data_IF_015235758796
#
_entry.id   IF_015235758796
#
_cell.length_a   1.000
_cell.length_b   1.000
_cell.length_c   1.000
_cell.angle_alpha   90.00
_cell.angle_beta   90.00
_cell.angle_gamma   90.00
#
_symmetry.space_group_name_H-M   'P 1'
#
loop_
_entity.id
_entity.type
_entity.pdbx_description
1 polymer ?
#
# COMPACT_ATOMS: atom_id res chain seq x y z
N UNK A 1 15.07 10.02 6.98
CA UNK A 1 14.32 8.94 6.36
C UNK A 1 14.66 7.39 7.20
N UNK A 2 14.28 6.49 7.89
CA UNK A 2 14.77 5.48 8.41
C UNK A 2 14.54 3.79 7.78
N UNK A 3 15.32 3.60 6.86
CA UNK A 3 14.92 2.31 6.59
C UNK A 3 15.47 0.98 6.62
N UNK A 4 14.12 -0.07 6.97
CA UNK A 4 14.57 -0.93 7.73
C UNK A 4 15.42 -2.05 6.84
N UNK A 5 15.94 -2.86 7.97
CA UNK A 5 16.99 -4.54 7.18
C UNK A 5 16.36 -4.81 5.96
N UNK A 6 16.94 -5.16 5.03
CA UNK A 6 16.65 -5.74 3.67
C UNK A 6 16.18 -7.53 4.34
N UNK A 7 14.86 -7.83 3.78
CA UNK A 7 15.17 -9.10 3.83
C UNK A 7 15.58 -9.89 3.52
N UNK A 8 16.35 -11.11 4.14
CA UNK A 8 17.53 -11.94 3.57
C UNK A 8 16.52 -13.29 3.62
N UNK A 9 17.35 -14.67 3.34
CA UNK A 9 16.91 -16.10 3.21
C UNK A 9 17.04 -16.09 4.76
N UNK A 10 16.19 -16.87 5.26
CA UNK A 10 15.55 -17.22 6.26
C UNK A 10 15.53 -16.34 7.24
N UNK A 11 15.60 -15.46 7.31
CA UNK A 11 14.44 -14.13 7.81
C UNK A 11 13.12 -14.46 8.47
N UNK A 12 12.55 -13.81 9.52
CA UNK A 12 11.51 -14.20 10.17
C UNK A 12 10.67 -13.57 10.25
N UNK A 13 9.53 -13.66 9.26
CA UNK A 13 8.12 -12.60 8.72
C UNK A 13 7.35 -13.43 10.04
N UNK A 14 7.42 -12.01 11.14
CA UNK A 14 6.09 -11.82 12.20
C UNK A 14 4.94 -11.59 11.00
N UNK A 15 3.45 -12.21 11.13
CA UNK A 15 2.42 -12.32 10.50
C UNK A 15 0.93 -11.79 11.50
N UNK A 16 0.54 -10.51 11.40
CA UNK A 16 -0.40 -9.93 12.02
C UNK A 16 -1.76 -9.79 11.55
N UNK A 17 -2.84 -9.66 12.04
CA UNK A 17 -4.31 -9.17 11.48
C UNK A 17 -4.73 -7.58 12.39
N UNK A 18 -4.18 -6.84 11.76
CA UNK A 18 -4.23 -5.50 12.69
C UNK A 18 -5.89 -4.74 12.08
N UNK A 19 -6.87 -5.36 11.46
CA UNK A 19 -7.77 -4.79 11.00
C UNK A 19 -9.25 -6.23 11.36
N UNK A 20 -9.29 -6.82 10.14
CA UNK A 20 -10.30 -8.08 10.07
C UNK A 20 -9.66 -9.51 10.26
N UNK A 21 -10.28 -10.35 11.15
CA UNK A 21 -9.77 -12.22 11.37
C UNK A 21 -9.68 -12.79 10.11
N UNK A 22 -8.83 -13.15 10.09
CA UNK A 22 -8.38 -14.30 8.69
C UNK A 22 -9.10 -15.92 9.07
N UNK A 23 -9.67 -16.65 8.52
CA UNK A 23 -9.89 -17.65 8.60
C UNK A 23 -8.37 -18.79 8.93
N UNK A 24 -8.36 -19.51 10.07
CA UNK A 24 -7.18 -19.89 9.88
C UNK A 24 -6.59 -21.34 8.88
N UNK A 25 -7.61 -21.53 8.16
CA UNK A 25 -7.47 -22.66 6.51
C UNK A 25 -6.59 -21.62 6.07
N UNK A 26 -7.06 -19.94 5.41
CA UNK A 26 -6.66 -19.18 4.62
C UNK A 26 -4.82 -19.15 5.17
N UNK A 27 -4.92 -18.98 6.58
CA UNK A 27 -4.03 -18.65 7.28
C UNK A 27 -2.78 -19.57 7.20
N UNK A 28 -2.94 -20.80 7.26
CA UNK A 28 -2.53 -22.20 7.11
C UNK A 28 -2.10 -22.35 5.45
N UNK A 29 -2.04 -22.09 4.85
CA UNK A 29 -2.42 -22.26 3.21
C UNK A 29 -1.40 -21.13 2.90
N UNK A 30 -1.36 -19.40 3.17
CA UNK A 30 -0.29 -18.71 2.57
C UNK A 30 0.88 -18.42 3.45
N UNK A 31 0.49 -18.68 4.39
CA UNK A 31 2.12 -18.94 4.88
C UNK A 31 2.87 -20.14 4.46
N UNK A 32 2.73 -21.21 4.40
CA UNK A 32 2.90 -21.78 3.47
C UNK A 32 3.83 -21.81 2.18
N UNK A 33 3.06 -20.66 1.72
CA UNK A 33 3.80 -20.18 0.30
C UNK A 33 5.42 -19.71 0.76
N UNK A 34 5.64 -18.54 1.95
CA UNK A 34 6.60 -18.08 2.59
C UNK A 34 7.58 -18.86 3.09
N UNK A 35 7.41 -19.90 4.03
CA UNK A 35 7.87 -21.04 4.34
C UNK A 35 8.61 -22.62 3.04
N UNK A 36 7.89 -22.34 2.27
CA UNK A 36 8.26 -22.87 1.09
C UNK A 36 9.40 -21.95 0.21
N UNK A 37 9.32 -21.10 0.20
CA UNK A 37 11.13 -19.93 -0.06
C UNK A 37 11.94 -20.15 0.74
N UNK A 38 11.72 -20.67 2.27
CA UNK A 38 12.80 -20.38 3.07
C UNK A 38 12.85 -19.53 4.51
N UNK A 39 11.51 -18.67 4.23
CA UNK A 39 10.99 -18.14 5.48
C UNK A 39 10.72 -18.31 6.93
N UNK A 40 11.27 -18.08 7.97
CA UNK A 40 10.64 -18.48 9.05
C UNK A 40 9.08 -17.62 9.07
N UNK A 41 8.41 -18.23 9.96
CA UNK A 41 7.24 -17.55 10.05
C UNK A 41 6.52 -17.53 11.84
N UNK A 42 5.98 -16.11 12.34
CA UNK A 42 5.92 -16.14 13.60
C UNK A 42 4.41 -15.72 13.42
N UNK A 43 3.91 -16.04 14.12
CA UNK A 43 2.48 -15.84 13.67
C UNK A 43 1.95 -15.08 15.19
N UNK A 44 1.13 -13.90 15.39
CA UNK A 44 1.18 -13.00 15.76
C UNK A 44 -0.44 -13.59 16.88
N UNK A 45 -0.42 -12.63 18.06
CA UNK A 45 -1.59 -13.17 18.63
C UNK A 45 -3.24 -12.74 17.90
N UNK A 46 -3.24 -11.82 17.54
CA UNK A 46 -4.16 -11.06 16.81
C UNK A 46 -5.07 -12.21 16.03
N UNK A 47 -4.31 -13.20 15.22
CA UNK A 47 -4.66 -13.80 13.95
C UNK A 47 -5.66 -14.96 14.62
N UNK A 48 -5.52 -15.24 16.28
CA UNK A 48 -6.56 -16.11 16.78
C UNK A 48 -7.58 -15.40 17.34
N UNK A 49 -7.61 -14.00 17.06
CA UNK A 49 -8.26 -13.56 17.73
C UNK A 49 -10.08 -13.28 17.10
N UNK A 50 -11.01 -13.33 17.49
CA UNK A 50 -11.84 -12.73 16.92
C UNK A 50 -13.21 -11.65 17.54
N UNK A 51 -13.20 -10.54 17.20
CA UNK A 51 -14.09 -9.99 17.90
C UNK A 51 -15.68 -8.61 17.10
N UNK A 52 -16.54 -9.97 16.64
CA UNK A 52 -16.99 -9.55 15.36
C UNK A 52 -16.35 -9.48 14.55
N UNK A 53 -15.83 -8.72 13.09
CA UNK A 53 -15.61 -8.73 11.87
C UNK A 53 -13.97 -8.51 12.27
N UNK A 54 -13.80 -8.25 13.47
CA UNK A 54 -12.42 -7.84 13.55
C UNK A 54 -11.19 -9.13 14.60
N UNK A 55 -9.96 -9.06 13.90
CA UNK A 55 -9.34 -9.79 14.80
C UNK A 55 -8.47 -9.14 16.28
N UNK A 56 -9.50 -9.83 17.21
CA UNK A 56 -9.45 -8.71 18.04
C UNK A 56 -9.80 -7.46 18.59
N UNK A 57 -9.93 -6.62 20.10
CA UNK A 57 -9.86 -5.22 19.97
C UNK A 57 -9.18 -4.21 19.61
N UNK A 58 -9.10 -3.13 19.43
CA UNK A 58 -8.68 -2.50 19.41
C UNK A 58 -7.28 -2.40 20.19
N UNK A 59 -6.70 -2.56 21.33
CA UNK A 59 -6.25 -2.85 22.12
C UNK A 59 -5.09 -3.89 21.94
N UNK A 60 -6.01 -5.05 21.47
CA UNK A 60 -5.57 -6.63 21.18
C UNK A 60 -4.64 -5.95 20.21
N UNK A 61 -5.31 -5.55 19.17
CA UNK A 61 -4.28 -5.19 17.87
C UNK A 61 -3.11 -4.11 17.98
N UNK A 62 -3.07 -3.51 18.26
CA UNK A 62 -2.37 -2.58 19.01
C UNK A 62 -0.80 -3.15 20.32
N UNK A 63 -1.61 -3.73 20.78
CA UNK A 63 -0.44 -4.42 21.45
C UNK A 63 0.17 -5.89 20.63
N UNK A 64 -0.16 -6.31 19.63
CA UNK A 64 0.30 -7.26 18.89
C UNK A 64 1.53 -6.96 17.90
N UNK A 65 0.58 -5.68 17.10
CA UNK A 65 1.72 -4.54 16.49
C UNK A 65 3.39 -4.52 17.43
N UNK A 66 2.83 -4.02 18.54
CA UNK A 66 4.08 -3.64 19.27
C UNK A 66 5.30 -4.86 19.62
N UNK A 67 4.16 -5.89 20.11
CA UNK A 67 5.24 -7.46 19.84
C UNK A 67 5.80 -7.54 19.16
N UNK A 68 5.18 -7.70 17.91
CA UNK A 68 5.94 -7.92 16.87
C UNK A 68 6.76 -6.94 16.18
N UNK A 69 7.35 -5.58 15.97
CA UNK A 69 8.14 -4.55 16.05
C UNK A 69 9.08 -4.84 17.29
N UNK A 70 8.88 -4.97 18.77
CA UNK A 70 9.97 -5.23 19.71
C UNK A 70 10.49 -6.70 19.55
N UNK A 71 10.40 -7.77 19.04
CA UNK A 71 10.75 -8.99 19.05
C UNK A 71 11.73 -9.21 18.54
N UNK A 72 13.13 -9.01 18.70
CA UNK A 72 14.53 -9.51 17.86
C UNK A 72 14.65 -10.54 17.37
N UNK A 73 13.86 -11.27 16.76
CA UNK A 73 13.45 -12.84 16.00
C UNK A 73 12.64 -12.50 15.04
N UNK A 74 12.06 -11.29 14.97
CA UNK A 74 11.37 -10.64 13.40
C UNK A 74 12.17 -9.95 12.29
N UNK A 75 12.38 -10.16 11.53
CA UNK A 75 12.84 -8.84 10.53
C UNK A 75 11.91 -8.13 9.57
N UNK A 76 10.87 -8.61 9.35
CA UNK A 76 9.76 -8.23 8.77
C UNK A 76 8.33 -8.55 9.65
N UNK A 77 7.54 -7.72 9.50
CA UNK A 77 6.11 -7.49 9.79
C UNK A 77 5.18 -7.41 8.36
N UNK A 78 4.60 -8.22 8.33
CA UNK A 78 3.36 -8.80 7.32
C UNK A 78 1.84 -8.77 7.88
N UNK A 79 1.10 -7.96 7.06
CA UNK A 79 -0.37 -8.03 7.08
C UNK A 79 -0.70 -8.87 6.95
N UNK A 80 -1.88 -10.41 7.44
CA UNK A 80 -2.58 -10.89 6.94
C UNK A 80 -3.62 -10.68 6.33
N UNK A 81 -4.43 -9.73 6.43
CA UNK A 81 -5.20 -9.12 5.71
C UNK A 81 -5.80 -7.90 5.81
N UNK A 82 -6.60 -6.91 4.97
CA UNK A 82 -6.97 -5.28 5.23
C UNK A 82 -8.69 -5.90 6.06
N UNK A 83 -9.67 -5.10 5.14
CA UNK A 83 -10.93 -5.10 5.71
C UNK A 83 -11.54 -3.35 6.18
N UNK A 84 -11.19 -3.40 7.69
CA UNK A 84 -12.11 -2.12 8.22
C UNK A 84 -11.26 -2.14 9.75
N UNK A 85 -11.12 -1.07 10.63
CA UNK A 85 -10.72 -1.11 12.09
C UNK A 85 -9.34 -0.49 12.33
N UNK A 86 -8.29 0.05 11.33
CA UNK A 86 -7.32 1.05 11.41
C UNK A 86 -7.58 1.92 12.34
N UNK A 87 -8.23 3.15 11.89
CA UNK A 87 -8.76 4.22 12.73
C UNK A 87 -8.91 4.22 14.29
N UNK A 88 -9.19 3.06 14.86
CA UNK A 88 -9.48 2.79 15.92
C UNK A 88 -8.03 2.64 16.61
N UNK A 89 -7.33 1.90 15.94
CA UNK A 89 -6.22 1.00 16.53
C UNK A 89 -4.99 2.47 16.15
N UNK A 90 -4.89 3.34 15.71
CA UNK A 90 -4.07 4.08 15.07
C UNK A 90 -3.64 5.47 16.24
N UNK A 91 -4.73 5.65 17.14
CA UNK A 91 -4.35 6.46 18.30
C UNK A 91 -3.89 5.35 19.19
N UNK A 92 -4.00 4.17 19.52
CA UNK A 92 -3.56 3.59 20.37
C UNK A 92 -1.60 3.06 20.66
N UNK A 93 -1.28 3.39 18.88
CA UNK A 93 0.02 3.07 18.78
C UNK A 93 1.24 3.96 19.28
N UNK A 94 2.14 3.11 19.92
CA UNK A 94 3.47 3.74 20.14
C UNK A 94 4.57 3.76 18.96
N UNK A 95 4.10 5.14 18.58
CA UNK A 95 5.38 5.61 16.85
C UNK A 95 6.58 5.37 17.79
N UNK A 96 7.33 5.95 18.88
CA UNK A 96 8.74 6.05 19.57
C UNK A 96 8.89 4.67 19.51
N UNK A 97 8.32 3.40 20.09
CA UNK A 97 8.77 1.81 20.22
C UNK A 97 8.85 1.90 18.60
N UNK A 98 7.89 1.93 17.80
CA UNK A 98 8.26 1.39 16.22
C UNK A 98 8.96 1.97 15.66
N UNK A 99 9.63 3.52 16.20
CA UNK A 99 10.95 4.02 15.56
C UNK A 99 12.01 3.69 16.33
N UNK A 100 12.44 3.10 17.27
CA UNK A 100 13.68 2.55 17.89
C UNK A 100 13.87 0.55 17.69
N UNK A 101 12.75 0.16 16.91
CA UNK A 101 12.29 -1.55 16.36
C UNK A 101 12.23 -1.09 15.33
N UNK A 102 13.00 -0.42 14.20
CA UNK A 102 12.66 -0.38 12.60
C UNK A 102 12.77 -1.67 11.69
N UNK A 103 11.74 -2.03 11.24
CA UNK A 103 11.26 -3.03 10.77
C UNK A 103 9.93 -3.36 9.79
N UNK A 104 10.70 -4.11 8.38
CA UNK A 104 9.27 -4.22 6.98
C UNK A 104 8.39 -3.69 7.83
N UNK A 105 7.29 -3.61 7.53
CA UNK A 105 5.82 -3.32 7.78
C UNK A 105 5.08 -3.54 6.10
N UNK A 106 4.49 -4.12 6.01
CA UNK A 106 3.93 -4.49 4.94
C UNK A 106 2.19 -5.03 4.94
N UNK A 107 1.72 -4.33 3.48
CA UNK A 107 0.35 -4.50 3.64
C UNK A 107 -0.47 -3.30 2.84
N UNK A 108 -1.95 -3.66 2.50
CA UNK A 108 -2.47 -2.59 1.36
C UNK A 108 -4.10 -2.84 1.56
N UNK A 109 -4.88 -1.71 1.48
CA UNK A 109 -6.37 -1.27 2.26
C UNK A 109 -6.41 -0.81 2.63
N UNK A 110 -7.26 -1.08 3.97
CA UNK A 110 -7.23 -0.74 5.23
C UNK A 110 -5.97 -0.54 5.75
N UNK A 111 -4.86 -1.41 5.39
CA UNK A 111 -3.34 -0.71 5.86
C UNK A 111 -2.84 0.09 5.34
N UNK A 112 -3.27 0.67 4.63
CA UNK A 112 -2.90 2.22 4.00
C UNK A 112 -2.56 3.54 5.28
N UNK A 113 -3.80 3.17 5.87
CA UNK A 113 -3.74 4.23 7.57
C UNK A 113 -2.71 3.78 8.26
N UNK A 114 -2.09 2.75 8.30
CA UNK A 114 -0.86 2.39 9.43
C UNK A 114 0.14 2.72 8.23
N UNK A 115 0.58 2.34 6.85
CA UNK A 115 1.67 2.59 6.39
C UNK A 115 1.46 4.14 6.09
N UNK A 116 0.84 5.20 6.26
CA UNK A 116 1.28 6.53 6.18
C UNK A 116 1.40 7.29 7.41
N UNK A 117 0.46 6.78 8.19
CA UNK A 117 0.53 7.19 9.78
C UNK A 117 2.13 6.83 10.40
N UNK A 118 2.48 5.59 10.12
CA UNK A 118 3.42 4.74 10.48
C UNK A 118 5.13 5.33 9.90
N UNK A 119 5.06 6.01 8.86
CA UNK A 119 6.26 6.44 7.91
C UNK A 119 5.89 8.25 8.42
N UNK A 120 4.78 9.13 8.82
CA UNK A 120 4.50 10.18 9.20
C UNK A 120 5.11 10.16 10.48
N UNK A 121 4.74 9.80 11.10
CA UNK A 121 5.34 9.91 13.05
C UNK A 121 6.87 9.36 13.09
N UNK A 122 7.33 8.38 12.19
CA UNK A 122 8.79 7.65 12.77
C UNK A 122 9.44 7.77 11.68
N UNK A 123 9.16 8.52 10.08
CA UNK A 123 10.02 8.49 9.22
C UNK A 123 10.50 6.85 9.08
N UNK A 124 9.95 5.87 9.04
CA UNK A 124 10.67 4.71 9.26
C UNK A 124 9.41 4.46 7.57
N UNK A 125 10.74 3.31 6.57
CA UNK A 125 9.31 3.72 5.15
C UNK A 125 9.13 2.13 5.36
N UNK A 126 7.77 2.24 5.03
CA UNK A 126 6.94 1.13 5.07
C UNK A 126 6.54 1.01 3.76
N UNK A 127 5.80 -0.40 3.51
CA UNK A 127 5.93 -1.00 1.94
C UNK A 127 4.22 -1.00 1.69
N UNK A 128 3.76 -0.55 1.07
CA UNK A 128 2.28 -0.61 0.30
C UNK A 128 2.15 -1.84 -0.89
N UNK A 129 2.12 -2.97 -0.50
CA UNK A 129 2.26 -4.10 -1.33
C UNK A 129 1.21 -5.83 -0.46
N UNK A 130 1.67 -6.45 -1.32
CA UNK A 130 1.02 -7.96 -0.94
C UNK A 130 0.79 -8.41 0.19
N UNK A 131 -0.53 -8.64 0.87
CA UNK A 131 -0.76 -9.76 1.98
C UNK A 131 -0.73 -11.15 2.14
N UNK A 132 -1.03 -12.05 2.76
CA UNK A 132 -1.44 -13.33 2.88
C UNK A 132 -2.58 -13.22 2.20
N UNK A 133 -3.45 -12.68 1.90
CA UNK A 133 -4.99 -13.27 1.18
C UNK A 133 -4.60 -12.39 -0.14
N UNK A 134 -3.71 -11.71 -0.31
CA UNK A 134 -3.45 -12.16 -1.94
C UNK A 134 -3.35 -12.76 -2.10
N UNK A 135 -2.58 -14.01 -2.25
CA UNK A 135 -2.49 -15.16 -2.79
C UNK A 135 -3.01 -16.47 -1.92
N UNK A 136 -4.53 -15.65 -1.35
CA UNK A 136 -5.56 -16.84 -0.88
C UNK A 136 -6.42 -17.90 -2.44
N UNK A 137 -6.29 -17.00 -3.20
CA UNK A 137 -6.73 -17.99 -4.14
C UNK A 137 -5.51 -18.98 -5.09
N UNK A 138 -4.40 -18.04 -5.34
CA UNK A 138 -3.11 -18.19 -6.52
C UNK A 138 -2.07 -18.03 -5.99
N UNK A 139 -0.96 -18.15 -6.31
CA UNK A 139 0.51 -17.47 -6.64
C UNK A 139 0.63 -16.83 -7.90
N UNK A 140 0.83 -15.49 -7.57
CA UNK A 140 1.00 -14.69 -8.59
C UNK A 140 2.47 -14.00 -8.61
N UNK A 141 3.31 -14.64 -9.56
CA UNK A 141 4.76 -14.24 -9.78
C UNK A 141 5.07 -13.21 -9.76
N UNK A 142 4.15 -12.35 -10.58
CA UNK A 142 4.77 -10.73 -10.59
C UNK A 142 4.82 -9.81 -9.15
N UNK A 143 3.48 -10.55 -8.18
CA UNK A 143 3.21 -9.67 -6.85
C UNK A 143 4.81 -9.94 -6.04
N UNK A 144 5.20 -11.08 -5.81
CA UNK A 144 5.86 -11.80 -5.22
C UNK A 144 7.31 -11.26 -5.44
N UNK A 145 7.56 -10.94 -7.09
CA UNK A 145 9.10 -10.48 -7.43
C UNK A 145 8.93 -8.95 -7.76
N UNK A 146 8.06 -8.34 -7.38
CA UNK A 146 8.30 -6.89 -7.30
C UNK A 146 8.53 -6.94 -5.64
N UNK A 147 7.68 -7.32 -5.09
CA UNK A 147 8.09 -7.62 -3.59
C UNK A 147 9.46 -8.19 -3.14
N UNK A 148 9.68 -9.25 -3.51
CA UNK A 148 11.26 -9.65 -3.10
C UNK A 148 11.97 -8.57 -3.37
N UNK A 149 12.35 -7.69 -5.25
CA UNK A 149 13.00 -7.21 -5.30
C UNK A 149 13.29 -5.70 -4.16
N UNK A 150 11.84 -5.28 -4.04
CA UNK A 150 12.13 -4.20 -3.25
C UNK A 150 12.38 -4.25 -1.67
N UNK A 151 12.12 -5.50 -1.30
CA UNK A 151 12.21 -5.77 0.34
C UNK A 151 13.65 -6.29 0.57
N UNK A 152 14.55 -6.67 -0.42
CA UNK A 152 15.84 -7.29 -1.04
C UNK A 152 16.73 -6.39 -0.54
N UNK A 153 16.38 -5.04 -0.81
CA UNK A 153 17.27 -3.54 -1.69
C UNK A 153 17.87 -3.73 -3.02
N UNK A 154 16.93 -3.98 -4.46
CA UNK A 154 17.11 -3.47 -5.40
C UNK A 154 17.04 -2.02 -5.46
N UNK A 155 17.33 -1.31 -6.48
CA UNK A 155 17.41 -0.17 -6.55
C UNK A 155 17.17 -0.41 -8.31
N UNK A 156 16.84 1.21 -8.66
CA UNK A 156 16.20 1.38 -9.94
C UNK A 156 15.75 0.40 -10.67
N UNK A 157 14.38 -0.12 -10.21
CA UNK A 157 13.23 -1.10 -10.42
C UNK A 157 12.58 -0.37 -11.46
N UNK A 158 12.58 -0.75 -12.60
CA UNK A 158 11.71 -0.25 -13.35
C UNK A 158 10.16 -1.70 -13.22
N UNK A 159 9.29 -0.93 -13.65
CA UNK A 159 7.88 -1.46 -13.41
C UNK A 159 7.17 -1.71 -14.11
N UNK A 160 7.49 -3.14 -15.01
CA UNK A 160 6.54 -3.50 -16.09
C UNK A 160 5.15 -3.58 -15.94
N UNK A 161 4.15 -3.22 -16.84
CA UNK A 161 2.69 -3.64 -16.70
C UNK A 161 2.76 -5.44 -17.30
N UNK A 162 1.95 -6.46 -16.50
CA UNK A 162 1.74 -7.23 -16.54
C UNK A 162 0.91 -6.95 -18.51
N UNK A 163 1.23 -7.98 -19.25
CA UNK A 163 0.29 -8.02 -21.09
C UNK A 163 -0.97 -7.85 -20.60
N UNK A 164 -1.88 -8.26 -19.22
CA UNK A 164 -3.32 -8.71 -19.25
C UNK A 164 -4.09 -7.55 -18.56
N UNK A 165 -2.89 -6.22 -18.10
CA UNK A 165 -3.31 -5.24 -17.79
C UNK A 165 -2.42 -4.22 -18.23
N UNK A 166 -2.91 -3.55 -18.76
CA UNK A 166 -2.05 -2.46 -19.66
C UNK A 166 -2.26 -0.94 -18.79
N UNK A 167 -0.74 -0.30 -18.85
CA UNK A 167 -1.23 1.29 -17.80
C UNK A 167 -1.62 2.36 -19.28
N UNK A 168 -2.14 2.78 -19.10
CA UNK A 168 -2.68 4.28 -19.93
C UNK A 168 -2.35 5.35 -19.26
N UNK A 169 -1.73 6.21 -20.11
CA UNK A 169 -1.10 7.59 -19.56
C UNK A 169 -2.31 8.62 -20.34
N UNK A 170 -2.74 9.25 -19.26
CA UNK A 170 -4.00 10.00 -19.15
C UNK A 170 -3.11 11.32 -19.75
N UNK A 171 -2.04 12.06 -19.05
CA UNK A 171 -1.18 13.20 -18.95
C UNK A 171 0.10 12.96 -19.16
N UNK A 172 0.61 13.69 -20.40
CA UNK A 172 2.13 13.29 -20.60
C UNK A 172 2.77 13.96 -19.91
N UNK A 173 4.22 13.42 -19.20
CA UNK A 173 5.13 14.09 -18.27
C UNK A 173 6.28 13.06 -17.75
N UNK A 174 7.38 13.80 -17.07
CA UNK A 174 8.40 13.18 -16.24
C UNK A 174 8.59 14.46 -15.51
N UNK A 175 8.66 13.02 -14.08
CA UNK A 175 8.85 14.00 -12.83
C UNK A 175 9.41 12.77 -11.83
N UNK A 176 10.07 13.10 -10.88
CA UNK A 176 10.43 12.40 -9.97
C UNK A 176 10.21 12.56 -8.23
N UNK A 177 10.13 12.23 -7.37
CA UNK A 177 9.31 12.50 -5.82
C UNK A 177 9.10 11.17 -5.04
N UNK A 178 9.25 11.39 -3.63
CA UNK A 178 8.41 10.38 -2.69
C UNK A 178 7.36 9.81 -3.12
N UNK A 179 7.14 8.88 -3.28
CA UNK A 179 5.97 8.49 -3.80
C UNK A 179 5.17 7.63 -2.34
N UNK A 180 4.13 7.98 -2.16
CA UNK A 180 2.81 8.53 -1.07
C UNK A 180 1.54 7.97 -1.77
N UNK A 181 1.32 7.13 -1.00
CA UNK A 181 -0.48 7.05 -1.14
C UNK A 181 -1.10 5.96 -1.08
N UNK A 182 -2.28 4.78 -1.25
CA UNK A 182 -2.57 3.95 -1.18
C UNK A 182 -4.16 3.72 -1.85
N UNK A 183 -5.02 3.04 -0.51
CA UNK A 183 -6.34 3.17 -0.36
C UNK A 183 -7.22 4.80 -0.95
N UNK A 184 -7.68 4.70 -1.50
CA UNK A 184 -8.07 6.50 -1.94
C UNK A 184 -9.35 6.89 -0.83
N UNK A 185 -10.53 5.71 0.31
CA UNK A 185 -10.94 6.01 0.65
C UNK A 185 -10.42 6.15 2.26
N UNK A 186 -9.17 5.66 2.44
CA UNK A 186 -8.51 5.37 3.81
C UNK A 186 -7.86 6.88 3.38
N UNK A 187 -7.34 7.46 2.47
CA UNK A 187 -6.77 8.79 2.97
C UNK A 187 -7.56 9.89 3.22
N UNK A 188 -9.03 10.04 2.49
CA UNK A 188 -9.73 10.48 2.58
C UNK A 188 -10.42 10.67 4.02
N UNK A 189 -10.43 9.45 4.13
CA UNK A 189 -10.84 9.59 5.78
C UNK A 189 -10.13 9.92 7.01
N UNK A 190 -8.80 10.44 6.36
CA UNK A 190 -7.63 10.71 7.37
C UNK A 190 -7.66 12.60 7.02
N UNK A 191 -8.48 13.34 6.33
CA UNK A 191 -8.62 14.20 5.99
C UNK A 191 -9.37 15.17 7.53
N UNK A 192 -8.25 16.23 7.07
CA UNK A 192 -9.28 16.72 9.09
C UNK A 192 -8.26 16.40 10.41
N UNK A 193 -7.25 15.43 10.18
CA UNK A 193 -7.17 14.83 11.35
C UNK A 193 -5.43 14.78 11.33
N UNK A 194 -4.75 14.69 12.68
CA UNK A 194 -3.12 14.58 12.40
C UNK A 194 -2.52 13.95 11.97
N UNK A 195 -3.31 13.12 10.92
CA UNK A 195 -2.25 12.15 10.51
C UNK A 195 -2.39 12.21 9.02
N UNK A 196 -3.64 13.14 8.73
CA UNK A 196 -3.71 13.80 6.79
C UNK A 196 -2.17 13.73 6.17
N UNK A 197 -2.33 13.03 4.90
CA UNK A 197 -1.48 13.25 4.00
C UNK A 197 -0.61 14.38 3.96
N UNK A 198 0.29 14.91 4.11
CA UNK A 198 0.86 15.90 3.35
C UNK A 198 1.25 15.51 2.33
N UNK A 199 0.40 16.23 0.91
CA UNK A 199 1.20 16.07 -0.52
C UNK A 199 1.86 16.64 -1.21
N UNK A 200 2.39 17.52 -0.25
CA UNK A 200 3.74 18.40 -1.11
C UNK A 200 4.45 18.03 -2.03
N UNK A 201 4.78 17.92 -2.48
CA UNK A 201 6.22 17.66 -3.71
C UNK A 201 5.86 15.74 -3.96
N UNK A 202 4.92 15.23 -3.92
CA UNK A 202 4.90 13.74 -3.75
C UNK A 202 4.60 13.24 -5.08
N UNK A 203 4.72 11.86 -5.53
CA UNK A 203 3.86 11.46 -6.08
C UNK A 203 3.19 10.67 -5.79
N UNK A 204 1.65 11.16 -6.07
CA UNK A 204 0.98 10.50 -5.38
C UNK A 204 -0.20 8.88 -5.87
N UNK A 205 0.09 8.42 -5.20
CA UNK A 205 -0.68 6.95 -5.92
C UNK A 205 -1.79 6.61 -5.17
N UNK A 206 -2.84 6.46 -5.92
CA UNK A 206 -4.55 6.03 -4.98
C UNK A 206 -5.00 4.55 -5.78
N UNK A 207 -5.65 4.22 -5.35
CA UNK A 207 -6.60 2.54 -5.82
C UNK A 207 -7.25 3.03 -4.85
N UNK A 208 -8.73 1.89 -5.64
CA UNK A 208 -10.05 1.80 -4.64
C UNK A 208 -10.98 0.58 -5.31
N UNK A 209 -11.68 0.24 -4.80
CA UNK A 209 -12.21 -1.10 -4.97
C UNK A 209 -13.78 -0.72 -4.55
N UNK A 210 -14.61 -1.69 -5.28
CA UNK A 210 -16.05 -1.62 -5.18
C UNK A 210 -16.60 -0.31 -4.99
N UNK A 211 -16.01 0.49 -5.44
CA UNK A 211 -16.96 1.98 -5.90
C UNK A 211 -18.11 2.07 -6.43
N UNK A 212 -19.19 3.29 -6.78
CA UNK A 212 -20.03 3.66 -7.60
C UNK A 212 -19.24 4.67 -8.23
N UNK A 213 -19.61 4.77 -9.33
CA UNK A 213 -18.85 6.02 -10.26
C UNK A 213 -19.05 7.76 -9.75
N UNK A 214 -20.25 7.69 -8.97
CA UNK A 214 -20.32 8.57 -8.41
C UNK A 214 -19.82 8.99 -7.04
N UNK A 215 -19.53 8.12 -6.59
CA UNK A 215 -19.10 8.13 -5.12
C UNK A 215 -17.37 8.30 -5.50
N UNK A 216 -16.64 7.35 -6.40
CA UNK A 216 -15.42 7.73 -6.77
C UNK A 216 -15.22 8.94 -7.17
N UNK A 217 -15.92 9.73 -8.32
CA UNK A 217 -16.14 11.33 -8.43
C UNK A 217 -16.19 11.86 -7.08
N UNK A 218 -16.87 11.59 -6.37
CA UNK A 218 -17.32 12.35 -5.06
C UNK A 218 -16.14 12.81 -4.05
N UNK A 219 -15.24 10.92 -4.14
CA UNK A 219 -13.75 11.41 -3.62
C UNK A 219 -12.71 11.97 -4.20
N UNK A 220 -12.79 12.32 -5.45
CA UNK A 220 -11.35 12.88 -6.29
C UNK A 220 -11.84 14.53 -6.32
N UNK A 221 -13.41 15.07 -6.08
CA UNK A 221 -13.61 16.22 -5.72
C UNK A 221 -12.95 16.74 -4.62
N UNK A 222 -13.61 15.54 -3.24
CA UNK A 222 -13.17 15.88 -1.77
C UNK A 222 -11.66 16.28 -2.07
N UNK A 223 -10.86 15.10 -2.66
CA UNK A 223 -9.41 15.38 -2.46
C UNK A 223 -8.58 16.74 -3.45
N UNK A 224 -9.41 17.18 -3.93
CA UNK A 224 -9.08 18.19 -4.72
C UNK A 224 -9.51 19.28 -3.88
N UNK A 225 -10.80 19.71 -3.88
CA UNK A 225 -11.20 20.44 -3.03
C UNK A 225 -10.01 20.55 -1.14
N UNK A 226 -9.43 19.68 -1.21
CA UNK A 226 -9.08 19.41 0.25
C UNK A 226 -7.42 19.83 0.03
N UNK A 227 -7.69 20.22 -1.53
CA UNK A 227 -5.54 20.55 -1.72
C UNK A 227 -5.06 19.49 -2.23
N UNK A 228 -5.18 18.63 -1.73
CA UNK A 228 -4.72 17.45 -2.24
C UNK A 228 -3.55 17.08 -3.23
N UNK A 229 -3.75 17.68 -4.41
CA UNK A 229 -3.48 17.63 -5.86
C UNK A 229 -2.87 19.07 -6.17
N UNK A 230 -2.79 20.17 -5.47
CA UNK A 230 -2.41 21.28 -5.36
C UNK A 230 -0.86 21.21 -5.85
N UNK A 231 0.37 20.81 -4.92
CA UNK A 231 1.75 20.71 -4.97
C UNK A 231 2.06 19.41 -5.11
N UNK A 232 1.27 18.21 -5.57
CA UNK A 232 1.89 16.75 -6.41
C UNK A 232 2.75 16.70 -7.04
N UNK A 233 3.69 15.77 -7.42
CA UNK A 233 4.67 16.07 -8.83
C UNK A 233 4.28 15.14 -9.87
N UNK A 234 3.05 14.13 -9.45
CA UNK A 234 2.28 13.34 -10.41
C UNK A 234 1.19 12.67 -9.72
N UNK A 235 0.38 12.04 -10.93
CA UNK A 235 -0.70 11.29 -10.25
C UNK A 235 -0.64 9.96 -10.87
N UNK A 236 -0.84 8.69 -10.03
CA UNK A 236 -0.81 7.25 -10.15
C UNK A 236 -2.12 7.03 -9.97
N UNK A 237 -2.82 6.63 -11.13
CA UNK A 237 -4.10 5.69 -9.90
C UNK A 237 -3.87 4.00 -10.87
N UNK A 238 -3.64 3.53 -9.77
CA UNK A 238 -3.92 2.18 -9.43
C UNK A 238 -4.93 1.40 -10.12
N UNK A 239 -5.44 -0.30 -10.07
CA UNK A 239 -6.36 -0.76 -10.94
C UNK A 239 -7.63 -0.52 -9.65
N UNK A 240 -8.89 0.40 -10.22
CA UNK A 240 -10.01 0.66 -9.90
C UNK A 240 -10.99 -0.60 -9.56
N UNK A 241 -10.68 -1.59 -9.19
CA UNK A 241 -11.00 -2.77 -9.01
C UNK A 241 -12.92 -3.05 -8.93
N UNK A 242 -14.01 -3.89 -10.00
CA UNK A 242 -15.23 -3.90 -9.07
C UNK A 242 -16.11 -1.95 -9.63
N UNK A 243 -15.57 -1.30 -10.05
CA UNK A 243 -15.96 -0.29 -10.01
C UNK A 243 -17.87 -0.35 -10.67
N UNK A 244 -18.75 0.31 -9.88
CA UNK A 244 -20.00 0.03 -10.09
C UNK A 244 -20.97 0.82 -10.73
N UNK A 245 -21.47 0.65 -11.46
CA UNK A 245 -22.64 1.72 -12.01
C UNK A 245 -24.10 1.79 -11.51
N UNK A 246 -24.76 2.75 -11.67
CA UNK A 246 -26.34 3.13 -11.50
C UNK A 246 -26.87 2.45 -12.74
N UNK A 247 -28.44 2.58 -12.34
CA UNK A 247 -29.50 2.00 -13.40
C UNK A 247 -29.39 3.22 -14.51
N UNK A 248 -29.43 4.50 -14.02
CA UNK A 248 -29.13 6.00 -14.73
C UNK A 248 -27.66 6.05 -14.94
N UNK A 249 -27.54 5.50 -15.71
CA UNK A 249 -25.80 5.50 -16.07
C UNK A 249 -25.19 7.03 -15.90
N UNK A 250 -23.83 7.00 -15.30
CA UNK A 250 -23.21 8.00 -15.07
C UNK A 250 -22.67 8.93 -16.39
N UNK A 251 -22.37 7.71 -17.47
CA UNK A 251 -21.94 8.67 -18.71
C UNK A 251 -20.45 8.93 -19.05
N UNK A 252 -19.85 8.93 -17.47
CA UNK A 252 -18.12 8.92 -17.93
C UNK A 252 -17.99 7.64 -17.13
N UNK A 253 -16.65 7.26 -17.63
CA UNK A 253 -15.32 6.14 -16.81
C UNK A 253 -14.94 6.82 -15.98
N UNK A 254 -14.02 5.96 -15.11
CA UNK A 254 -12.60 6.50 -14.45
C UNK A 254 -11.81 7.30 -14.52
N UNK A 255 -11.30 7.17 -16.05
CA UNK A 255 -10.66 7.98 -16.30
C UNK A 255 -11.15 9.69 -16.77
N UNK A 256 -11.99 9.38 -17.51
CA UNK A 256 -12.61 10.79 -17.75
C UNK A 256 -13.25 11.58 -16.62
N UNK A 257 -13.46 10.95 -15.54
CA UNK A 257 -13.72 11.51 -14.16
C UNK A 257 -12.59 12.12 -13.80
N UNK A 258 -11.15 11.57 -13.81
CA UNK A 258 -9.86 11.86 -13.23
C UNK A 258 -9.57 13.25 -14.36
N UNK A 259 -9.71 12.86 -15.42
CA UNK A 259 -9.55 13.95 -16.94
C UNK A 259 -10.19 15.33 -16.08
N UNK A 260 -11.46 15.42 -16.33
CA UNK A 260 -12.32 16.02 -15.71
C UNK A 260 -11.86 16.90 -14.48
N UNK A 261 -11.78 16.52 -13.30
CA UNK A 261 -11.46 17.08 -12.34
C UNK A 261 -9.63 17.26 -11.88
N UNK A 262 -8.88 16.79 -12.80
CA UNK A 262 -7.25 16.85 -12.84
C UNK A 262 -6.38 17.22 -13.88
N UNK A 263 -7.10 17.40 -14.90
CA UNK A 263 -6.52 17.41 -16.11
C UNK A 263 -6.18 18.65 -16.46
N UNK A 264 -6.23 19.83 -15.47
CA UNK A 264 -5.88 21.10 -15.85
C UNK A 264 -4.58 21.10 -14.55
N UNK A 265 -4.02 20.12 -14.00
CA UNK A 265 -2.95 20.34 -13.29
C UNK A 265 -1.34 19.88 -14.58
N UNK A 266 -0.24 20.92 -13.95
CA UNK A 266 0.61 20.30 -15.32
C UNK A 266 1.50 19.22 -14.52
N UNK A 267 1.13 17.93 -14.20
CA UNK A 267 1.73 17.05 -13.65
C UNK A 267 1.76 15.54 -15.19
N UNK A 268 2.12 14.52 -14.48
CA UNK A 268 1.81 13.77 -15.54
C UNK A 268 1.21 12.55 -14.78
N UNK A 269 0.32 12.23 -15.38
CA UNK A 269 -1.30 11.24 -14.87
C UNK A 269 -1.49 9.87 -15.29
N UNK A 270 -0.56 8.58 -15.10
CA UNK A 270 -0.88 7.32 -15.52
C UNK A 270 -2.59 6.79 -14.46
N UNK A 271 -3.26 5.75 -15.52
CA UNK A 271 -4.40 5.12 -14.65
C UNK A 271 -4.24 3.23 -14.98
N UNK A 272 -5.05 2.61 -14.17
CA UNK A 272 -4.70 1.22 -14.50
C UNK A 272 -3.58 0.95 -14.01
N UNK A 273 -2.63 1.58 -13.22
CA UNK A 273 -1.65 0.89 -12.88
C UNK A 273 -1.34 -0.57 -12.02
N UNK A 274 -0.79 -1.32 -12.40
CA UNK A 274 -1.17 -2.59 -11.19
C UNK A 274 -0.53 -2.60 -9.77
N UNK A 275 -1.26 -1.85 -9.04
CA UNK A 275 -1.53 -1.59 -8.16
C UNK A 275 -2.65 -1.38 -7.17
N UNK A 276 -3.11 -2.07 -6.17
CA UNK A 276 -4.26 -2.02 -5.18
C UNK A 276 -5.04 -3.24 -5.37
N UNK A 277 -6.43 -3.60 -5.34
CA UNK A 277 -7.04 -4.92 -5.50
C UNK A 277 -7.32 -5.70 -6.34
N UNK A 278 -6.71 -5.40 -7.66
CA UNK A 278 -6.22 -5.92 -8.76
C UNK A 278 -5.54 -7.81 -8.40
N UNK A 279 -5.73 -8.46 -9.91
CA UNK A 279 -4.72 -9.68 -9.88
C UNK A 279 -3.17 -9.31 -9.33
N UNK A 280 -2.82 -8.18 -9.98
CA UNK A 280 -1.39 -7.76 -10.11
C UNK A 280 -1.13 -6.33 -9.22
N UNK A 281 0.07 -6.97 -8.42
CA UNK A 281 0.27 -5.54 -6.94
C UNK A 281 1.63 -5.56 -7.03
N UNK A 282 1.83 -4.00 -7.40
CA UNK A 282 3.12 -3.53 -7.22
C UNK A 282 3.78 -3.16 -5.46
N UNK A 283 4.40 -3.08 -5.53
CA UNK A 283 5.15 -3.24 -3.96
C UNK A 283 5.80 -1.77 -4.26
N UNK A 284 4.97 -0.68 -3.84
CA UNK A 284 5.16 0.75 -3.27
C UNK A 284 5.73 0.89 -2.08
N UNK A 285 7.50 1.33 -1.68
CA UNK A 285 8.16 1.81 -0.57
C UNK A 285 7.58 3.33 -0.18
N UNK A 286 6.76 3.37 1.10
CA UNK A 286 5.94 4.81 1.18
C UNK A 286 7.31 5.51 1.39
N UNK A 287 7.30 6.98 0.72
CA UNK A 287 8.46 7.84 0.67
C UNK A 287 9.64 7.80 0.14
N UNK A 288 10.12 6.87 -0.73
CA UNK A 288 10.84 6.40 -1.52
C UNK A 288 10.88 7.10 -2.94
N UNK A 289 12.03 8.01 -3.01
CA UNK A 289 11.92 8.71 -4.33
C UNK A 289 11.62 7.15 -5.70
N UNK A 290 10.74 8.10 -6.31
CA UNK A 290 10.31 6.96 -7.44
C UNK A 290 10.17 8.41 -8.65
N UNK A 291 10.34 7.90 -9.87
CA UNK A 291 10.22 8.48 -11.06
C UNK A 291 9.24 7.90 -12.13
N UNK A 292 8.16 9.39 -12.43
CA UNK A 292 7.90 8.61 -13.53
C UNK A 292 8.12 9.48 -15.05
N UNK A 293 8.06 8.72 -15.94
CA UNK A 293 8.26 8.96 -17.39
C UNK A 293 7.54 8.23 -18.38
N UNK A 294 6.44 8.80 -18.72
CA UNK A 294 5.32 8.50 -19.60
C UNK A 294 6.23 8.21 -21.20
N UNK A 295 7.14 8.71 -21.50
CA UNK A 295 7.82 8.14 -22.86
C UNK A 295 8.15 6.34 -22.95
N UNK A 296 8.47 5.96 -21.81
CA UNK A 296 8.52 4.77 -21.88
C UNK A 296 7.07 3.41 -21.48
N UNK A 297 6.11 4.03 -22.39
CA UNK A 297 4.95 2.93 -22.33
C UNK A 297 4.68 1.76 -21.77
N UNK A 298 5.82 0.89 -21.93
CA UNK A 298 5.59 -0.17 -21.08
C UNK A 298 6.18 -0.45 -19.68
N UNK A 299 6.96 0.78 -18.89
CA UNK A 299 7.58 0.47 -17.82
C UNK A 299 7.70 2.44 -17.53
N UNK A 300 6.64 2.92 -17.31
CA UNK A 300 6.38 4.24 -16.78
C UNK A 300 7.03 5.01 -15.91
N UNK A 301 7.37 4.16 -14.76
CA UNK A 301 7.39 4.06 -13.33
C UNK A 301 8.61 3.14 -13.18
N UNK A 302 9.09 4.04 -11.96
CA UNK A 302 10.77 3.58 -11.37
C UNK A 302 10.76 3.70 -10.62
N UNK A 303 11.49 2.71 -9.50
CA UNK A 303 11.56 3.13 -7.89
C UNK A 303 13.29 3.18 -7.86
N UNK A 304 13.81 4.82 -8.24
CA UNK A 304 15.32 4.49 -8.22
C UNK A 304 16.13 4.68 -7.16
N UNK A 305 15.30 4.30 -5.49
CA UNK A 305 16.36 4.08 -4.48
C UNK A 305 16.18 3.05 -4.02
N UNK A 306 16.88 2.49 -3.35
CA UNK A 306 16.55 1.03 -2.31
C UNK A 306 15.57 1.75 -1.18
N UNK A 307 15.00 0.92 -0.69
CA UNK A 307 13.84 1.14 0.17
C UNK A 307 14.72 0.67 1.82
N UNK A 308 15.35 -0.24 1.53
CA UNK A 308 16.22 -1.31 2.53
C UNK A 308 17.14 -0.71 2.82
N UNK A 309 18.20 -1.06 4.35
CA UNK A 309 19.33 -0.97 4.29
C UNK A 309 20.10 -2.45 4.01
N UNK A 310 21.29 -2.62 3.44
CA UNK A 310 22.14 -3.89 3.33
C UNK A 310 22.93 -4.45 4.43
N UNK A 311 23.15 -4.98 5.04
CA UNK A 311 24.24 -5.35 5.47
C UNK A 311 25.73 -5.42 5.40
N UNK A 312 26.51 -4.68 5.28
CA UNK A 312 27.62 -5.12 4.49
C UNK A 312 28.54 -5.77 5.34
#
# INVERSE_FOLDING_TARGET
MIKPKALQKNSTIGIVSPSYWLEEAILKKTTRFFTDLGYKIKIGASNNLQWGPFAGTPQERADDLHRMFTDPDIDAVMCARGGYGANRVLPLLDYELIRKNPKIFIGYSDITAYLTSITQQTNLVTFHGPMLTTYKNSWVDYNYNLMDRVLTGDNNINIKSPESLKTRILKEGKTSGPIWGGNMCLLINRLGTREALNTNGIILFIEDIDEYLYSFERMIVQMRTAGMFDKINGLIIGELKDMKDQDIKFGRNSDQIILDICGDLDIPIISNFPCGHGKYQTTFPISIKTAIDTSKIDAPVTITDSAVTKEL
#
